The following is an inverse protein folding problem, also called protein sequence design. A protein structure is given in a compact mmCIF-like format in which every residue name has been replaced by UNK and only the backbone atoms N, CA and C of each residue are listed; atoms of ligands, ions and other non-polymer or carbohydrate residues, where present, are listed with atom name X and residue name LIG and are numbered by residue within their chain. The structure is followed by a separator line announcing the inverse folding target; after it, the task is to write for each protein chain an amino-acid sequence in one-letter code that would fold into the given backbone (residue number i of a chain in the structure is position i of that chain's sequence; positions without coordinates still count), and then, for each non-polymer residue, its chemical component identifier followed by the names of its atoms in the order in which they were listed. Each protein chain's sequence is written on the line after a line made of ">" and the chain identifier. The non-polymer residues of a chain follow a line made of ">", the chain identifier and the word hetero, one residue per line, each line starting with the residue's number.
data_IF_359881613131
#
_entry.id   IF_359881613131
#
_cell.length_a   1.000
_cell.length_b   1.000
_cell.length_c   1.000
_cell.angle_alpha   90.00
_cell.angle_beta   90.00
_cell.angle_gamma   90.00
#
_symmetry.space_group_name_H-M   'P 1'
#
loop_
_entity.id
_entity.type
_entity.pdbx_description
1 polymer ?
#
# COMPACT_ATOMS: atom_id res chain seq x y z
N UNK A 1 -1.72 10.95 3.32
CA UNK A 1 -2.30 9.52 2.30
C UNK A 1 -0.91 8.98 2.21
N UNK A 2 -1.38 8.11 1.55
CA UNK A 2 -0.39 6.85 1.21
C UNK A 2 0.83 7.29 -0.03
N UNK A 3 0.54 8.14 -1.05
CA UNK A 3 0.96 8.40 -1.83
C UNK A 3 2.40 9.59 -1.44
N UNK A 4 1.90 10.51 -0.73
CA UNK A 4 2.97 10.84 0.00
C UNK A 4 3.77 10.22 1.27
N UNK A 5 3.64 9.09 1.45
CA UNK A 5 4.46 8.19 2.31
C UNK A 5 5.40 7.42 1.05
N UNK A 6 5.05 7.27 -0.01
CA UNK A 6 5.75 6.55 -1.01
C UNK A 6 6.62 7.58 -1.59
N UNK A 7 6.39 8.65 -1.65
CA UNK A 7 7.39 10.30 -2.11
C UNK A 7 8.19 10.25 -1.20
N UNK A 8 7.97 10.28 0.14
CA UNK A 8 8.93 10.64 1.26
C UNK A 8 9.92 9.49 1.30
N UNK A 9 9.26 8.34 1.07
CA UNK A 9 10.28 7.35 1.00
C UNK A 9 11.57 7.17 -0.52
N UNK A 10 10.35 7.99 -0.80
CA UNK A 10 11.86 7.50 -2.71
C UNK A 10 12.34 8.98 -2.76
N UNK A 11 11.99 10.17 -1.68
CA UNK A 11 13.20 11.26 -1.44
C UNK A 11 13.97 10.74 -0.59
N UNK A 12 13.81 10.03 0.58
CA UNK A 12 14.76 9.55 1.54
C UNK A 12 15.63 8.56 1.20
N UNK A 13 15.42 8.14 -0.02
CA UNK A 13 16.18 6.81 -0.13
C UNK A 13 17.28 7.74 -1.58
N UNK A 14 17.16 8.79 -2.29
CA UNK A 14 18.09 9.14 -3.30
C UNK A 14 16.79 9.02 -4.42
N UNK A 15 15.42 8.29 -4.43
CA UNK A 15 15.22 8.27 -6.14
C UNK A 15 15.00 9.86 -6.74
N UNK A 16 14.52 10.41 -5.82
CA UNK A 16 13.33 12.00 -6.42
C UNK A 16 13.59 12.53 -5.21
N UNK A 17 14.09 13.77 -5.30
CA UNK A 17 14.00 15.03 -4.51
C UNK A 17 12.77 15.97 -5.42
N UNK A 18 12.94 16.45 -6.64
CA UNK A 18 11.92 17.08 -7.07
C UNK A 18 11.20 16.66 -8.00
N UNK A 19 10.05 16.47 -8.08
CA UNK A 19 8.71 15.96 -9.22
C UNK A 19 8.64 17.04 -10.32
N UNK A 20 8.21 16.51 -11.48
CA UNK A 20 7.81 17.00 -12.61
C UNK A 20 6.04 16.73 -13.09
N UNK A 21 5.59 15.24 -12.34
CA UNK A 21 4.03 15.32 -12.30
C UNK A 21 3.97 14.61 -11.19
N UNK A 22 2.74 14.22 -10.95
CA UNK A 22 2.05 13.57 -9.62
C UNK A 22 2.55 12.08 -9.79
N UNK A 23 2.77 11.84 -8.66
CA UNK A 23 2.69 10.07 -8.46
C UNK A 23 4.07 10.33 -8.89
N UNK A 24 5.24 10.91 -9.85
CA UNK A 24 6.04 10.07 -10.26
C UNK A 24 7.23 9.66 -9.35
N UNK A 25 7.46 10.20 -7.86
CA UNK A 25 8.71 9.48 -7.11
C UNK A 25 8.09 8.06 -6.80
N UNK A 26 6.97 7.96 -6.65
CA UNK A 26 6.09 6.40 -6.22
C UNK A 26 6.27 5.47 -7.44
N UNK A 27 6.09 6.26 -8.66
CA UNK A 27 6.09 5.19 -9.84
C UNK A 27 7.82 4.80 -10.01
N UNK A 28 8.72 5.74 -9.46
CA UNK A 28 10.08 5.42 -9.93
C UNK A 28 10.56 4.95 -8.81
N UNK A 29 9.89 4.66 -7.53
CA UNK A 29 10.12 3.85 -6.26
C UNK A 29 10.51 2.38 -6.82
N UNK A 30 8.87 1.96 -7.34
CA UNK A 30 8.50 0.69 -7.91
C UNK A 30 9.14 0.63 -8.81
N UNK A 31 9.65 1.43 -10.04
CA UNK A 31 10.84 1.20 -10.77
C UNK A 31 11.96 0.86 -10.06
N UNK A 32 12.54 0.54 -9.17
CA UNK A 32 13.50 -0.14 -8.73
C UNK A 32 13.69 -1.63 -8.60
N UNK A 33 12.40 -2.24 -8.35
CA UNK A 33 11.99 -3.26 -8.04
C UNK A 33 11.76 -4.59 -9.56
N UNK A 34 12.67 -5.42 -9.33
CA UNK A 34 12.56 -6.36 -10.60
C UNK A 34 11.45 -7.06 -10.50
N UNK A 35 10.67 -7.95 -11.88
CA UNK A 35 9.30 -8.25 -12.01
C UNK A 35 9.48 -9.72 -10.90
N UNK A 36 8.31 -9.85 -10.36
CA UNK A 36 8.62 -10.99 -9.18
C UNK A 36 9.53 -10.74 -8.12
N UNK A 37 9.55 -9.23 -7.33
CA UNK A 37 10.65 -9.37 -6.52
C UNK A 37 10.53 -10.21 -5.48
N UNK A 38 11.76 -11.03 -4.90
CA UNK A 38 11.31 -11.86 -3.99
C UNK A 38 11.49 -10.84 -2.71
N UNK A 39 11.88 -9.99 -2.18
CA UNK A 39 12.23 -8.92 -0.88
C UNK A 39 10.53 -8.64 -0.88
N UNK A 40 9.59 -8.10 -1.79
CA UNK A 40 8.53 -7.74 -1.47
C UNK A 40 7.71 -8.66 -1.01
N UNK A 41 7.80 -10.75 -1.97
CA UNK A 41 7.28 -11.08 -1.16
C UNK A 41 7.59 -11.59 -0.10
N UNK A 42 8.97 -11.62 0.44
CA UNK A 42 8.93 -12.12 1.97
C UNK A 42 8.71 -10.99 3.16
N UNK A 43 7.61 -11.63 3.59
CA UNK A 43 7.16 -11.06 5.03
C UNK A 43 8.26 -10.70 5.82
N UNK A 44 8.55 -11.82 5.96
CA UNK A 44 9.57 -11.52 7.26
C UNK A 44 10.73 -10.54 7.40
N UNK A 45 11.26 -10.01 6.25
CA UNK A 45 12.24 -9.29 5.76
C UNK A 45 11.73 -7.31 5.85
N UNK A 46 10.33 -7.55 5.81
CA UNK A 46 9.95 -5.90 6.01
C UNK A 46 9.93 -5.17 6.87
N UNK A 47 9.93 -3.98 6.93
CA UNK A 47 9.71 -2.95 7.91
C UNK A 47 7.73 -3.34 8.93
N UNK A 48 8.22 -2.77 9.74
CA UNK A 48 6.81 -2.65 10.66
C UNK A 48 6.50 -1.39 10.88
N UNK A 49 4.74 -1.61 10.41
CA UNK A 49 4.24 -0.16 11.00
C UNK A 49 3.76 -0.49 12.13
N UNK A 50 3.48 0.57 13.12
CA UNK A 50 2.67 0.29 14.24
C UNK A 50 1.15 0.52 13.65
N UNK A 51 0.84 -0.37 14.29
CA UNK A 51 -0.76 -0.72 14.58
C UNK A 51 -1.27 -0.61 15.81
N UNK A 52 -2.28 0.66 16.07
CA UNK A 52 -3.35 0.60 17.56
C UNK A 52 -4.68 1.34 17.11
N UNK A 53 -5.36 1.02 18.07
CA UNK A 53 -6.91 1.91 18.09
C UNK A 53 -6.89 2.94 18.75
N UNK A 54 -7.19 4.08 18.04
CA UNK A 54 -7.27 5.64 18.89
C UNK A 54 -8.73 5.65 19.06
N UNK A 55 -9.91 4.46 19.80
CA UNK A 55 -11.13 4.76 19.63
C UNK A 55 -11.86 5.04 18.48
N UNK A 56 -11.73 5.42 17.24
CA UNK A 56 -12.39 6.01 16.32
C UNK A 56 -12.25 5.18 15.17
N UNK A 57 -11.05 4.28 15.29
CA UNK A 57 -10.47 3.19 14.24
C UNK A 57 -9.11 2.71 14.52
N UNK A 58 -8.52 1.62 13.67
CA UNK A 58 -7.56 1.27 13.54
C UNK A 58 -6.73 2.52 12.40
N UNK A 59 -5.51 3.07 12.95
CA UNK A 59 -4.37 3.65 13.18
C UNK A 59 -3.17 3.04 13.10
N UNK A 60 -2.54 3.49 11.26
CA UNK A 60 -0.94 2.87 10.90
C UNK A 60 0.12 3.88 11.24
N UNK A 61 0.48 4.10 11.85
CA UNK A 61 2.23 4.84 12.09
C UNK A 61 3.21 4.45 11.29
N UNK A 62 3.22 5.43 10.33
CA UNK A 62 4.70 4.97 9.43
C UNK A 62 6.01 6.21 9.73
N UNK A 63 5.88 6.28 11.43
CA UNK A 63 6.84 7.14 11.98
C UNK A 63 8.00 5.58 12.25
N UNK A 64 8.16 4.56 12.70
CA UNK A 64 9.06 4.04 12.54
C UNK A 64 9.38 2.93 11.92
N UNK A 65 8.60 3.07 10.11
CA UNK A 65 8.78 2.57 9.08
C UNK A 65 10.22 3.74 8.49
N UNK A 66 9.82 5.35 8.66
CA UNK A 66 10.84 6.22 7.99
C UNK A 66 12.32 6.08 9.26
N UNK A 67 12.02 5.92 10.68
CA UNK A 67 13.04 5.48 10.99
C UNK A 67 14.16 4.11 10.81
N UNK A 68 13.49 3.93 10.22
CA UNK A 68 14.31 2.34 9.61
C UNK A 68 15.14 2.17 8.23
N UNK A 69 13.69 3.47 7.39
CA UNK A 69 14.63 3.66 6.40
C UNK A 69 15.44 4.27 6.22
N UNK A 70 15.34 5.27 6.83
CA UNK A 70 16.54 6.22 7.46
C UNK A 70 18.20 5.70 7.65
N UNK A 71 18.05 4.65 8.63
CA UNK A 71 19.03 3.84 9.90
C UNK A 71 19.55 2.99 8.15
N UNK A 72 18.73 2.63 7.34
CA UNK A 72 19.26 1.67 6.29
C UNK A 72 19.60 2.69 5.39
N UNK A 73 19.80 3.85 4.49
CA UNK A 73 20.36 4.92 4.25
C UNK A 73 21.46 4.96 4.90
N UNK A 74 21.68 5.19 5.79
CA UNK A 74 22.70 5.73 6.77
C UNK A 74 24.01 4.41 6.47
N UNK A 75 23.18 3.45 6.61
CA UNK A 75 24.36 1.63 6.50
C UNK A 75 24.42 1.52 4.98
N UNK A 76 24.16 2.10 4.52
CA UNK A 76 24.23 2.17 3.16
C UNK A 76 23.84 1.04 1.99
N UNK A 77 22.38 0.21 2.50
CA UNK A 77 21.72 -0.52 2.31
C UNK A 77 21.51 -0.29 0.72
N UNK A 78 21.25 -1.36 -0.38
CA UNK A 78 21.01 -0.35 -2.29
C UNK A 78 19.32 0.04 -1.79
N UNK A 79 19.04 1.36 -2.37
CA UNK A 79 17.84 1.66 -2.79
C UNK A 79 16.70 0.59 -3.48
N UNK A 80 17.12 -0.54 -3.76
CA UNK A 80 16.08 -1.39 -4.13
C UNK A 80 15.69 -2.72 -3.41
N UNK A 81 16.75 -2.44 -2.30
CA UNK A 81 16.09 -3.48 -1.18
C UNK A 81 15.18 -2.55 -0.10
N UNK A 82 15.56 -1.13 -0.10
CA UNK A 82 14.55 -0.48 1.20
C UNK A 82 13.18 -0.01 0.34
N UNK A 83 13.44 -0.30 -1.01
CA UNK A 83 12.29 0.14 -1.67
C UNK A 83 11.29 -1.67 -1.34
N UNK A 84 11.90 -2.50 -2.06
CA UNK A 84 11.07 -3.88 -1.67
C UNK A 84 10.58 -4.17 -0.25
N UNK A 85 11.47 -3.54 1.03
CA UNK A 85 11.04 -3.94 2.57
C UNK A 85 10.16 -2.48 2.26
N UNK A 86 9.84 -2.12 1.78
CA UNK A 86 9.09 -0.56 2.18
C UNK A 86 7.74 -1.54 1.88
N UNK A 87 7.84 -1.73 0.17
CA UNK A 87 6.28 -2.68 0.14
C UNK A 87 6.12 -3.27 0.84
N UNK A 88 7.07 -4.43 0.84
CA UNK A 88 5.86 -5.32 1.76
C UNK A 88 5.85 -5.05 2.79
N UNK A 89 6.55 -3.81 3.93
CA UNK A 89 5.61 -3.29 5.02
C UNK A 89 4.21 -3.23 4.65
N UNK A 90 3.98 -1.97 3.72
CA UNK A 90 2.50 -1.43 2.79
C UNK A 90 1.95 -2.85 3.16
N UNK A 91 2.26 -3.53 2.12
CA UNK A 91 1.29 -5.30 2.17
C UNK A 91 0.97 -5.82 3.27
N UNK A 92 1.88 -5.66 4.26
CA UNK A 92 1.47 -6.50 5.44
C UNK A 92 0.46 -5.91 6.56
N UNK A 93 0.67 -4.44 6.62
CA UNK A 93 -0.29 -3.27 7.51
C UNK A 93 -1.53 -3.13 6.74
N UNK A 94 -1.79 -4.07 5.42
CA UNK A 94 -3.48 -4.03 4.89
C UNK A 94 -3.81 -5.18 5.43
N UNK A 95 -2.67 -6.46 5.19
CA UNK A 95 -3.58 -7.71 5.46
C UNK A 95 -3.87 -7.11 7.24
N UNK A 96 -3.02 -6.87 8.11
CA UNK A 96 -3.15 -6.85 9.53
C UNK A 96 -4.43 -6.24 10.09
N UNK A 97 -4.81 -5.11 9.51
CA UNK A 97 -6.18 -3.86 9.42
C UNK A 97 -6.86 -4.76 9.21
N UNK A 98 -6.98 -5.58 7.58
CA UNK A 98 -7.82 -6.06 7.79
C UNK A 98 -8.35 -7.08 8.80
N UNK A 99 -7.50 -7.87 9.09
CA UNK A 99 -7.76 -8.94 10.54
C UNK A 99 -8.30 -8.63 11.49
N UNK A 100 -7.59 -7.47 11.84
CA UNK A 100 -8.43 -6.66 12.74
C UNK A 100 -9.74 -6.45 13.00
N UNK A 101 -9.97 -5.38 11.63
CA UNK A 101 -10.93 -5.13 11.42
C UNK A 101 -12.25 -6.06 11.33
N UNK A 102 -11.89 -7.84 10.71
CA UNK A 102 -12.75 -8.92 10.77
C UNK A 102 -12.94 -9.54 11.82
N UNK A 103 -11.86 -9.33 13.22
CA UNK A 103 -12.33 -9.56 14.28
C UNK A 103 -13.65 -8.68 14.93
N UNK A 104 -13.58 -6.99 14.87
CA UNK A 104 -15.01 -6.67 15.56
C UNK A 104 -15.99 -6.69 14.13
N UNK A 105 -16.43 -6.76 13.20
CA UNK A 105 -16.90 -6.84 12.34
C UNK A 105 -17.39 -8.05 11.52
N UNK A 106 -17.01 -9.05 11.40
CA UNK A 106 -17.29 -10.54 11.07
C UNK A 106 -16.97 -10.12 9.26
N UNK A 107 -16.42 -9.49 8.44
CA UNK A 107 -15.80 -9.28 7.29
C UNK A 107 -15.11 -9.97 6.63
N UNK A 108 -15.54 -11.08 5.33
CA UNK A 108 -14.35 -11.61 4.86
C UNK A 108 -13.99 -11.34 3.47
N UNK A 109 -15.11 -10.01 2.72
CA UNK A 109 -14.30 -9.62 1.51
C UNK A 109 -13.30 -8.13 1.62
N UNK A 110 -12.80 -8.30 0.99
CA UNK A 110 -12.24 -6.95 1.05
C UNK A 110 -11.60 -6.37 -0.56
N UNK A 111 -11.60 -5.27 -1.01
CA UNK A 111 -11.56 -4.49 -1.92
C UNK A 111 -10.83 -3.13 -2.03
N UNK A 112 -9.71 -3.75 -2.70
CA UNK A 112 -8.59 -2.79 -2.93
C UNK A 112 -8.61 -1.93 -4.45
N UNK A 113 -8.63 -0.58 -4.19
CA UNK A 113 -8.86 0.28 -4.40
C UNK A 113 -7.97 1.76 -5.09
N UNK A 114 -8.42 2.39 -5.30
CA UNK A 114 -7.23 4.01 -5.39
C UNK A 114 -6.06 4.05 -6.09
N UNK A 115 -5.59 4.83 -6.34
CA UNK A 115 -4.53 5.55 -6.87
C UNK A 115 -3.19 4.15 -6.92
N UNK A 116 -3.06 4.00 -5.37
CA UNK A 116 -1.79 3.23 -5.06
C UNK A 116 -2.07 1.86 -5.16
N UNK A 117 -2.73 1.33 -5.75
CA UNK A 117 -2.71 -0.19 -6.15
C UNK A 117 -3.26 0.08 -7.81
N UNK A 118 -2.62 0.87 -8.17
CA UNK A 118 -1.68 1.06 -9.48
C UNK A 118 -0.34 -0.05 -9.51
N UNK A 119 0.30 0.27 -8.63
CA UNK A 119 1.59 -0.19 -8.35
C UNK A 119 1.09 -1.63 -7.93
N UNK A 120 1.92 -2.35 -8.77
CA UNK A 120 1.82 -4.30 -9.39
C UNK A 120 2.73 -4.86 -8.19
N UNK A 121 3.75 -4.29 -7.69
CA UNK A 121 4.02 -4.92 -6.68
C UNK A 121 3.16 -5.15 -5.40
N UNK A 122 2.73 -3.70 -4.95
CA UNK A 122 2.00 -3.52 -3.92
C UNK A 122 0.50 -4.10 -3.85
N UNK A 123 -0.19 -4.37 -5.38
CA UNK A 123 -1.45 -4.95 -5.41
C UNK A 123 -1.19 -6.19 -5.56
N UNK A 124 -0.51 -7.19 -6.02
CA UNK A 124 0.14 -8.51 -6.15
C UNK A 124 0.03 -9.18 -4.39
N UNK A 125 1.36 -8.09 -3.74
CA UNK A 125 1.48 -8.33 -2.20
C UNK A 125 0.57 -8.44 -1.45
N UNK A 126 -0.52 -7.52 -1.69
CA UNK A 126 -1.65 -6.89 -0.85
C UNK A 126 -2.67 -8.12 -1.19
N UNK A 127 -2.66 -8.68 -2.18
CA UNK A 127 -3.58 -9.53 -3.06
C UNK A 127 -3.09 -10.96 -2.34
N UNK A 128 -2.22 -11.59 -2.32
CA UNK A 128 -1.12 -12.92 -1.95
C UNK A 128 -1.71 -12.40 -0.15
N UNK A 129 -1.79 -11.82 0.34
CA UNK A 129 -1.24 -11.46 1.87
C UNK A 129 -3.02 -11.88 2.47
N UNK A 130 -3.29 -11.09 1.54
CA UNK A 130 -5.10 -10.88 2.24
C UNK A 130 -5.83 -12.88 1.74
N UNK A 131 -5.80 -13.28 0.69
CA UNK A 131 -5.71 -14.41 0.65
C UNK A 131 -5.67 -15.46 1.31
N UNK A 132 -3.96 -15.20 1.69
CA UNK A 132 -3.20 -16.39 2.76
C UNK A 132 -4.01 -16.45 4.15
N UNK A 133 -4.44 -15.56 4.32
CA UNK A 133 -5.63 -15.51 5.30
C UNK A 133 -7.15 -15.53 4.98
N UNK A 134 -7.38 -16.12 4.43
CA UNK A 134 -9.10 -16.28 4.07
C UNK A 134 -9.81 -15.44 3.89
N UNK A 135 -9.08 -13.94 3.14
CA UNK A 135 -10.59 -13.40 2.51
C UNK A 135 -10.74 -13.18 0.94
N UNK A 136 -11.81 -12.93 0.85
CA UNK A 136 -12.14 -12.79 -0.69
C UNK A 136 -11.84 -11.08 -0.77
N UNK A 137 -11.05 -11.31 -1.87
CA UNK A 137 -10.31 -10.06 -2.13
C UNK A 137 -11.12 -9.62 -3.68
N UNK A 138 -11.26 -8.20 -3.73
CA UNK A 138 -12.00 -7.88 -4.82
C UNK A 138 -10.77 -6.83 -5.24
N UNK A 139 -10.60 -6.58 -6.66
CA UNK A 139 -9.93 -5.70 -7.51
C UNK A 139 -10.26 -5.08 -8.72
N UNK A 140 -9.73 -4.05 -8.98
CA UNK A 140 -10.44 -3.57 -10.63
C UNK A 140 -9.58 -4.29 -11.37
N UNK A 141 -10.47 -4.84 -12.64
CA UNK A 141 -10.34 -5.30 -13.38
C UNK A 141 -10.46 -4.86 -14.82
N UNK A 142 -12.05 -3.72 -14.98
CA UNK A 142 -12.07 -3.37 -16.19
C UNK A 142 -12.23 -1.43 -15.99
N UNK A 143 -11.94 -1.14 -14.91
CA UNK A 143 -11.28 0.22 -15.20
C UNK A 143 -10.65 0.20 -14.06
N UNK A 144 -9.20 1.71 -14.77
CA UNK A 144 -7.91 2.09 -14.17
C UNK A 144 -8.46 2.13 -12.61
N UNK A 145 -7.44 1.71 -11.65
CA UNK A 145 -7.55 2.56 -10.49
C UNK A 145 -7.43 3.66 -9.85
N UNK A 146 -7.31 4.56 -10.94
CA UNK A 146 -7.10 6.09 -10.91
C UNK A 146 -8.43 6.40 -10.82
N UNK A 147 -8.32 8.15 -10.91
CA UNK A 147 -9.45 9.00 -10.68
C UNK A 147 -10.59 8.73 -12.21
N UNK A 148 -10.07 8.05 -13.14
CA UNK A 148 -10.88 7.36 -14.05
C UNK A 148 -11.96 6.55 -13.58
N UNK A 149 -11.63 5.48 -12.82
CA UNK A 149 -12.51 4.57 -11.87
C UNK A 149 -13.81 5.75 -10.53
N UNK A 150 -13.15 6.82 -10.66
CA UNK A 150 -13.85 7.61 -9.11
C UNK A 150 -15.31 7.59 -9.63
N UNK A 151 -15.82 8.22 -10.96
CA UNK A 151 -17.10 8.34 -11.58
C UNK A 151 -17.72 7.04 -11.60
N UNK A 152 -17.15 5.59 -11.27
CA UNK A 152 -17.97 4.59 -11.75
C UNK A 152 -18.58 4.51 -9.94
N UNK A 153 -17.56 4.59 -8.48
CA UNK A 153 -17.87 4.27 -7.49
C UNK A 153 -18.90 5.16 -7.12
N UNK A 154 -19.21 6.75 -7.77
CA UNK A 154 -19.80 7.71 -7.36
C UNK A 154 -21.32 7.84 -7.56
N UNK A 155 -21.14 7.38 -9.20
CA UNK A 155 -22.68 6.78 -9.94
C UNK A 155 -23.25 6.05 -8.63
N UNK A 156 -22.60 4.52 -8.77
CA UNK A 156 -23.26 3.73 -7.91
C UNK A 156 -23.89 3.78 -6.61
N UNK A 157 -22.90 4.79 -5.93
CA UNK A 157 -23.22 5.49 -4.71
C UNK A 157 -24.63 6.29 -4.78
N UNK A 158 -24.32 6.96 -6.08
CA UNK A 158 -25.66 7.63 -6.14
C UNK A 158 -26.79 7.45 -6.36
N UNK A 159 -26.78 6.45 -7.52
CA UNK A 159 -27.97 5.37 -8.13
C UNK A 159 -28.24 4.72 -6.50
N UNK A 160 -28.14 4.13 -5.62
CA UNK A 160 -28.44 3.45 -4.60
C UNK A 160 -28.74 4.18 -3.39
N UNK A 161 -28.20 5.72 -3.48
CA UNK A 161 -29.37 6.84 -3.17
C UNK A 161 -30.43 7.57 -3.07
N UNK A 162 -30.71 7.23 -4.95
CA UNK A 162 -31.96 7.69 -5.48
C UNK A 162 -33.28 6.64 -5.56
N UNK A 163 -32.64 5.36 -5.09
CA UNK A 163 -33.81 3.61 -4.68
C UNK A 163 -33.86 4.05 -3.48
N UNK A 164 -33.37 4.85 -2.46
CA UNK A 164 -33.78 4.06 -1.04
C UNK A 164 -34.98 5.64 -0.74
#
# INVERSE_FOLDING_TARGET
>A
SMGRLFDAVAALIGVRETITYEAQAGIELEGLLPPLDPVVNDRASSYTFDVYDDGDGQIIDPAPILAAVVADVRRGVPPEAIAGRFHAAVANAIAEVCVLLRADTGLETVALSGGVFQNVHLLDAAVRRLQDRDFTVLTHRVVPANDGGLALGQAIIGCHQLES
#
